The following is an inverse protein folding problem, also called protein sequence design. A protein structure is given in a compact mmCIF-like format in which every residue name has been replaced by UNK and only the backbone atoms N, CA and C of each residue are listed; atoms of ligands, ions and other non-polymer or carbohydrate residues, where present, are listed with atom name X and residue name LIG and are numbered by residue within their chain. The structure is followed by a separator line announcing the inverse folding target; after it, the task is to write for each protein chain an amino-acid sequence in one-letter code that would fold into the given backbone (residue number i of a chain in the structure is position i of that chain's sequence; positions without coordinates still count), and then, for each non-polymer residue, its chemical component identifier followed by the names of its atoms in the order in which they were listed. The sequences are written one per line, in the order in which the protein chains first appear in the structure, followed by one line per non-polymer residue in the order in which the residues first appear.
data_IF_654889160596
#
_entry.id   IF_654889160596
#
_cell.length_a   1.000
_cell.length_b   1.000
_cell.length_c   1.000
_cell.angle_alpha   90.00
_cell.angle_beta   90.00
_cell.angle_gamma   90.00
#
_symmetry.space_group_name_H-M   'P 1'
#
loop_
_entity.id
_entity.type
_entity.pdbx_description
1 polymer ?
#
# COMPACT_ATOMS: atom_id res chain seq x y z
N UNK A 1 -17.91 14.29 12.37
CA UNK A 1 -18.13 13.29 10.98
C UNK A 1 -19.31 12.92 11.04
N UNK A 2 -20.30 13.38 9.70
CA UNK A 2 -21.32 12.70 9.25
C UNK A 2 -21.59 11.21 8.91
N UNK A 3 -22.36 10.92 8.90
CA UNK A 3 -22.72 9.95 7.88
C UNK A 3 -21.74 9.12 6.98
N UNK A 4 -21.57 7.79 7.16
CA UNK A 4 -20.97 7.08 6.37
C UNK A 4 -18.97 7.12 6.14
N UNK A 5 -18.49 8.35 6.99
CA UNK A 5 -17.21 7.98 7.98
C UNK A 5 -16.79 7.12 8.91
N UNK A 6 -15.95 6.23 8.84
CA UNK A 6 -15.72 5.36 9.38
C UNK A 6 -15.20 5.85 10.97
N UNK A 7 -15.51 5.59 11.88
CA UNK A 7 -15.07 5.25 13.75
C UNK A 7 -13.93 4.21 13.94
N UNK A 8 -12.86 4.65 14.61
CA UNK A 8 -11.89 3.81 14.87
C UNK A 8 -12.10 2.96 16.46
N UNK A 9 -12.44 1.80 15.96
CA UNK A 9 -12.50 1.00 17.56
C UNK A 9 -11.41 -0.32 17.71
N UNK A 10 -10.46 -0.39 16.77
CA UNK A 10 -9.25 -1.60 17.03
C UNK A 10 -7.57 -0.45 17.37
N UNK A 11 -7.21 -1.12 17.85
CA UNK A 11 -5.55 -0.26 17.64
C UNK A 11 -4.64 -0.47 16.55
N UNK A 12 -4.84 -0.84 14.82
CA UNK A 12 -4.32 -1.13 14.10
C UNK A 12 -3.86 -0.28 13.32
N UNK A 13 -4.23 1.00 13.76
CA UNK A 13 -4.25 2.30 13.13
C UNK A 13 -3.36 3.54 14.10
N UNK A 14 -2.58 4.31 13.25
CA UNK A 14 -1.83 5.27 14.07
C UNK A 14 -2.53 6.42 15.09
N UNK A 15 -3.86 6.54 14.29
CA UNK A 15 -4.69 6.91 15.12
C UNK A 15 -5.94 6.50 16.37
N UNK A 16 -6.41 7.85 16.98
CA UNK A 16 -6.89 7.33 18.56
C UNK A 16 -8.14 6.59 18.45
N UNK A 17 -8.64 5.58 19.36
CA UNK A 17 -9.57 4.44 19.29
C UNK A 17 -10.86 5.88 19.43
N UNK A 18 -12.10 5.39 19.17
CA UNK A 18 -12.73 6.59 19.32
C UNK A 18 -13.25 7.62 18.05
N UNK A 19 -11.86 7.99 18.13
CA UNK A 19 -11.90 9.26 16.56
C UNK A 19 -12.68 8.61 15.00
N UNK A 20 -12.67 9.61 14.84
CA UNK A 20 -13.16 9.43 12.82
C UNK A 20 -12.06 9.13 12.19
N UNK A 21 -12.24 7.69 11.13
CA UNK A 21 -11.48 7.30 10.58
C UNK A 21 -10.62 8.21 9.50
N UNK A 22 -10.44 9.63 9.88
CA UNK A 22 -9.54 10.45 8.83
C UNK A 22 -7.97 10.37 9.31
N UNK A 23 -7.37 10.25 8.05
CA UNK A 23 -6.16 10.59 8.44
C UNK A 23 -5.51 12.08 9.11
N UNK A 24 -4.18 12.13 9.97
CA UNK A 24 -3.45 13.41 9.92
C UNK A 24 -3.39 14.13 8.99
N UNK A 25 -2.74 13.48 7.80
CA UNK A 25 -2.46 14.49 6.30
C UNK A 25 -4.03 14.88 5.55
N UNK A 26 -5.05 14.12 5.57
CA UNK A 26 -6.21 13.89 5.02
C UNK A 26 -7.03 15.34 5.70
N UNK A 27 -7.26 15.74 7.14
CA UNK A 27 -7.44 15.76 8.21
C UNK A 27 -6.54 17.84 8.11
N UNK A 28 -5.14 17.71 7.61
CA UNK A 28 -4.45 18.97 7.53
C UNK A 28 -4.88 19.55 6.44
N UNK A 29 -4.98 18.80 5.37
CA UNK A 29 -5.05 19.48 4.52
C UNK A 29 -6.90 20.06 3.82
N UNK A 30 -7.86 18.99 4.83
CA UNK A 30 -9.20 19.89 5.11
C UNK A 30 -9.41 21.65 5.87
N UNK A 31 -8.73 21.12 6.80
CA UNK A 31 -8.28 22.57 7.59
C UNK A 31 -7.19 23.66 7.16
N UNK A 32 -6.32 23.09 6.27
CA UNK A 32 -5.36 24.31 5.76
C UNK A 32 -6.56 25.04 4.56
N UNK A 33 -7.76 23.97 3.38
CA UNK A 33 -8.87 24.50 2.74
C UNK A 33 -9.83 25.56 3.88
N UNK A 34 -10.43 25.22 4.80
CA UNK A 34 -11.00 25.99 5.40
C UNK A 34 -10.54 27.50 6.40
N UNK A 35 -9.35 27.09 6.47
CA UNK A 35 -8.20 28.32 6.76
C UNK A 35 -8.15 29.75 5.57
N UNK A 36 -8.05 29.16 4.52
CA UNK A 36 -7.86 29.75 3.27
C UNK A 36 -9.39 30.50 2.89
N UNK A 37 -9.97 29.54 3.10
CA UNK A 37 -11.82 30.26 2.81
C UNK A 37 -12.02 31.43 4.38
N UNK A 38 -11.62 30.93 5.30
CA UNK A 38 -12.26 31.82 6.07
C UNK A 38 -11.51 33.06 6.02
N UNK A 39 -10.28 33.22 5.76
CA UNK A 39 -9.28 34.40 5.42
C UNK A 39 -10.01 35.09 4.06
N UNK A 40 -10.55 34.41 3.12
CA UNK A 40 -10.65 35.24 2.22
C UNK A 40 -12.51 36.13 2.04
N UNK A 41 -13.26 35.14 3.03
CA UNK A 41 -14.86 35.74 3.52
C UNK A 41 -14.43 36.68 4.86
N UNK A 42 -13.51 36.69 5.66
CA UNK A 42 -13.45 37.50 6.75
C UNK A 42 -14.63 36.80 7.65
N UNK A 43 -14.89 35.68 7.88
CA UNK A 43 -15.68 34.87 8.93
C UNK A 43 -14.47 34.31 9.88
N UNK A 44 -14.85 34.70 10.90
CA UNK A 44 -14.22 34.09 12.22
C UNK A 44 -14.24 32.44 12.57
N UNK A 45 -14.88 31.75 12.29
CA UNK A 45 -14.74 30.41 12.12
C UNK A 45 -16.23 29.33 10.96
N UNK A 46 -15.41 28.50 11.32
CA UNK A 46 -16.73 27.46 10.08
C UNK A 46 -16.74 26.15 10.56
N UNK A 47 -18.04 25.41 11.18
CA UNK A 47 -18.28 24.36 11.22
C UNK A 47 -18.59 23.07 10.12
N UNK A 48 -17.41 22.56 10.00
CA UNK A 48 -17.42 21.16 8.66
C UNK A 48 -17.82 19.87 9.28
N UNK A 49 -18.76 19.39 8.31
CA UNK A 49 -19.51 18.08 8.74
C UNK A 49 -18.80 17.31 7.35
N UNK A 50 -18.42 16.27 7.37
CA UNK A 50 -17.89 15.60 6.17
C UNK A 50 -18.85 13.87 6.44
N UNK A 51 -19.44 14.35 4.90
CA UNK A 51 -20.01 13.03 4.67
C UNK A 51 -20.22 12.04 3.92
N UNK A 52 -20.28 10.94 3.57
CA UNK A 52 -20.41 10.17 2.30
C UNK A 52 -20.82 8.86 2.27
N UNK A 53 -22.51 9.76 1.39
CA UNK A 53 -23.82 8.92 1.49
C UNK A 53 -24.16 7.15 1.41
N UNK A 54 -23.27 6.92 0.67
CA UNK A 54 -22.68 5.33 0.48
C UNK A 54 -21.53 4.60 1.25
N UNK A 55 -20.94 5.42 2.03
CA UNK A 55 -20.00 4.66 3.13
C UNK A 55 -20.06 3.49 4.11
N UNK A 56 -20.68 3.48 4.35
CA UNK A 56 -21.67 1.95 5.32
C UNK A 56 -21.65 1.37 4.29
N UNK A 57 -21.80 1.00 3.15
CA UNK A 57 -22.34 0.18 2.01
C UNK A 57 -21.40 -0.49 1.90
N UNK A 58 -20.18 0.83 1.43
CA UNK A 58 -18.97 0.25 0.66
C UNK A 58 -18.05 -0.11 1.72
N UNK A 59 -18.09 0.39 2.88
CA UNK A 59 -17.09 -0.23 4.14
C UNK A 59 -16.88 -1.80 3.57
N UNK A 60 -18.01 -2.61 3.47
CA UNK A 60 -17.26 -4.27 4.06
C UNK A 60 -16.86 -4.45 2.63
N UNK A 61 -16.81 -3.65 1.28
CA UNK A 61 -16.21 -3.89 -0.20
C UNK A 61 -14.42 -3.39 0.77
N UNK A 62 -14.57 -2.99 1.62
CA UNK A 62 -12.53 -2.17 1.95
C UNK A 62 -12.18 -3.05 2.92
N UNK A 63 -10.39 -3.12 3.22
CA UNK A 63 -10.52 -3.35 4.59
C UNK A 63 -10.66 -2.94 5.46
N UNK A 64 -11.16 -1.42 5.68
CA UNK A 64 -11.66 -0.99 6.99
C UNK A 64 -12.13 -1.76 7.96
N UNK A 65 -13.10 -2.99 7.85
CA UNK A 65 -13.81 -4.16 8.87
C UNK A 65 -12.36 -4.68 9.49
N UNK A 66 -11.51 -4.96 8.81
CA UNK A 66 -10.34 -5.96 9.26
C UNK A 66 -9.11 -4.97 9.98
N UNK A 67 -9.36 -3.82 9.65
CA UNK A 67 -8.48 -2.44 10.70
C UNK A 67 -8.93 -2.09 11.76
N UNK A 68 -9.78 -2.15 12.00
CA UNK A 68 -11.18 -1.96 13.37
C UNK A 68 -11.76 -0.69 13.07
N UNK A 69 -12.25 -0.14 11.75
CA UNK A 69 -13.22 0.93 11.21
C UNK A 69 -14.36 0.29 11.06
N UNK A 70 -15.31 0.67 12.02
CA UNK A 70 -16.45 0.40 11.57
C UNK A 70 -17.42 1.88 11.36
N UNK A 71 -18.79 1.57 10.91
CA UNK A 71 -20.12 2.52 10.23
C UNK A 71 -19.76 3.50 8.87
N UNK A 72 -18.56 2.97 8.26
CA UNK A 72 -17.97 4.00 7.33
C UNK A 72 -17.02 3.54 6.33
N UNK A 73 -16.28 4.71 5.56
CA UNK A 73 -15.25 4.20 5.24
C UNK A 73 -14.33 5.35 5.65
N UNK A 74 -12.72 5.18 5.55
CA UNK A 74 -11.83 5.92 6.22
C UNK A 74 -11.48 7.15 4.63
N UNK A 75 -11.29 8.17 5.45
CA UNK A 75 -10.77 9.23 4.43
C UNK A 75 -9.41 9.36 4.61
N UNK A 76 -8.52 9.04 3.47
CA UNK A 76 -7.00 9.24 3.48
C UNK A 76 -6.89 9.75 2.60
N UNK A 77 -5.21 10.35 2.21
CA UNK A 77 -4.49 11.00 0.87
C UNK A 77 -3.34 12.04 1.78
N UNK A 78 -2.60 12.46 0.81
CA UNK A 78 -1.25 12.79 1.41
C UNK A 78 -0.83 14.10 0.03
N UNK A 79 -1.96 14.31 -0.87
CA UNK A 79 -1.22 15.08 -1.66
C UNK A 79 -2.16 15.94 -2.48
N UNK A 80 -3.80 15.15 -2.05
CA UNK A 80 -5.03 15.61 -2.85
C UNK A 80 -5.06 14.95 -4.54
N UNK A 81 -3.91 14.12 -4.98
CA UNK A 81 -3.89 14.12 -6.34
C UNK A 81 -4.37 12.65 -6.30
N UNK A 82 -4.97 11.89 -7.37
CA UNK A 82 -5.23 10.84 -7.65
C UNK A 82 -4.17 10.42 -9.19
N UNK A 83 -3.67 9.72 -9.12
CA UNK A 83 -3.13 9.04 -10.22
C UNK A 83 -3.37 7.48 -10.64
N UNK A 84 -4.24 7.91 -11.51
CA UNK A 84 -5.09 6.91 -12.33
C UNK A 84 -4.45 5.59 -12.53
N UNK A 85 -4.14 4.40 -12.33
CA UNK A 85 -3.97 3.32 -12.31
C UNK A 85 -4.46 2.84 -13.86
N UNK A 86 -4.15 3.16 -14.88
CA UNK A 86 -5.04 2.13 -16.10
C UNK A 86 -4.17 1.18 -16.51
N UNK A 87 -5.12 0.27 -18.05
CA UNK A 87 -4.13 -0.40 -18.65
C UNK A 87 -3.30 -0.22 -19.28
N UNK A 88 -2.71 0.49 -20.18
CA UNK A 88 -2.10 1.96 -20.73
C UNK A 88 -0.96 2.19 -20.40
N UNK A 89 -0.86 2.38 -18.98
CA UNK A 89 0.00 2.73 -18.08
C UNK A 89 0.86 1.18 -17.41
N UNK A 90 0.36 0.68 -17.26
CA UNK A 90 1.36 -0.78 -16.93
C UNK A 90 1.80 -1.49 -18.18
N UNK A 91 1.02 -1.36 -19.30
CA UNK A 91 1.86 -1.46 -20.51
C UNK A 91 3.23 -0.49 -20.43
N UNK A 92 2.98 0.51 -20.42
CA UNK A 92 3.92 1.11 -20.52
C UNK A 92 5.22 0.79 -19.63
N UNK A 93 4.80 0.78 -18.47
CA UNK A 93 5.78 0.38 -17.10
C UNK A 93 6.09 -1.28 -17.32
N UNK A 94 5.51 -2.01 -18.07
CA UNK A 94 6.11 -3.88 -18.90
C UNK A 94 6.78 -3.38 -19.65
N UNK A 95 6.88 -2.58 -20.58
CA UNK A 95 8.12 -2.02 -21.90
C UNK A 95 9.00 -1.50 -21.05
N UNK A 96 8.93 -0.93 -20.02
CA UNK A 96 10.31 -0.36 -19.15
C UNK A 96 10.77 -1.40 -18.55
N UNK A 97 10.33 -1.95 -17.84
CA UNK A 97 10.79 -3.31 -17.27
C UNK A 97 11.88 -4.11 -18.74
N UNK A 98 11.59 -4.59 -19.57
CA UNK A 98 11.94 -5.18 -20.87
C UNK A 98 13.64 -4.35 -21.39
N UNK A 99 13.27 -2.87 -21.06
CA UNK A 99 14.49 -1.92 -21.73
C UNK A 99 15.67 -2.06 -21.08
N UNK A 100 15.51 -2.27 -19.88
CA UNK A 100 16.58 -2.33 -18.65
C UNK A 100 17.35 -3.93 -18.56
N UNK A 101 18.42 -3.20 -18.53
CA UNK A 101 19.51 -4.88 -18.27
C UNK A 101 19.35 -5.09 -16.97
N UNK A 102 19.49 -4.28 -16.09
CA UNK A 102 19.20 -4.40 -14.93
C UNK A 102 18.20 -3.70 -14.27
N UNK A 103 17.38 -4.24 -13.24
CA UNK A 103 15.86 -3.85 -12.90
C UNK A 103 15.46 -4.28 -12.03
N UNK A 104 14.78 -3.41 -11.35
CA UNK A 104 14.07 -3.57 -10.01
C UNK A 104 12.65 -3.26 -10.59
N UNK A 105 11.78 -4.08 -10.39
CA UNK A 105 10.39 -4.21 -10.02
C UNK A 105 9.87 -4.06 -8.67
N UNK A 106 8.87 -3.05 -8.40
CA UNK A 106 8.55 -2.80 -7.26
C UNK A 106 7.30 -2.34 -6.68
N UNK A 107 6.32 -2.51 -4.88
CA UNK A 107 4.86 -2.70 -4.90
C UNK A 107 5.09 -1.30 -4.37
N UNK A 108 4.17 -0.10 -4.36
CA UNK A 108 4.20 0.94 -4.05
C UNK A 108 5.31 2.11 -3.98
N UNK A 109 4.80 2.89 -3.53
CA UNK A 109 5.94 4.33 -3.67
C UNK A 109 7.09 4.04 -2.54
N UNK A 110 6.85 3.26 -1.14
CA UNK A 110 7.70 3.15 0.00
C UNK A 110 8.97 2.26 -0.90
N UNK A 111 8.09 1.46 -1.50
CA UNK A 111 9.08 0.39 -2.17
C UNK A 111 10.09 0.66 -3.27
N UNK A 112 9.59 1.88 -3.94
CA UNK A 112 10.09 2.87 -5.00
C UNK A 112 11.32 3.18 -4.52
N UNK A 113 11.00 4.48 -3.31
CA UNK A 113 11.86 5.26 -3.07
C UNK A 113 12.93 4.23 -2.13
N UNK A 114 12.86 3.18 -1.61
CA UNK A 114 13.75 2.11 -1.25
C UNK A 114 14.84 1.28 -2.21
N UNK A 115 14.47 0.90 -3.37
CA UNK A 115 14.37 0.33 -4.17
C UNK A 115 15.49 1.07 -5.09
N UNK A 116 15.76 2.60 -4.97
CA UNK A 116 16.56 3.19 -5.53
C UNK A 116 17.66 3.56 -4.99
N UNK A 117 17.63 3.76 -3.45
CA UNK A 117 18.64 3.55 -2.48
C UNK A 117 19.18 2.26 -2.84
N UNK A 118 18.38 1.03 -2.51
CA UNK A 118 19.56 -0.12 -2.37
C UNK A 118 20.24 -0.62 -3.79
N UNK A 119 19.42 -0.48 -4.36
CA UNK A 119 19.60 -0.84 -6.12
C UNK A 119 20.40 0.26 -7.31
N UNK A 120 21.22 1.38 -6.66
CA UNK A 120 21.11 2.52 -7.60
C UNK A 120 21.57 1.94 -9.26
N UNK A 121 22.22 1.07 -9.43
CA UNK A 121 22.24 0.65 -10.30
C UNK A 121 21.29 -0.26 -11.23
N UNK A 122 20.34 -0.33 -10.84
CA UNK A 122 18.88 -0.73 -11.86
C UNK A 122 17.77 0.33 -12.23
N UNK A 123 17.42 -0.23 -12.89
CA UNK A 123 16.41 0.76 -13.23
C UNK A 123 15.02 0.09 -12.33
N UNK A 124 14.46 1.13 -11.65
CA UNK A 124 13.19 0.79 -10.55
C UNK A 124 12.66 1.34 -11.25
N UNK A 125 10.89 0.41 -11.46
CA UNK A 125 9.92 0.11 -11.79
C UNK A 125 8.56 -0.22 -11.10
N UNK A 126 7.75 0.91 -11.04
CA UNK A 126 6.41 1.16 -10.29
C UNK A 126 5.34 0.06 -10.60
N UNK A 127 4.89 -1.08 -9.97
CA UNK A 127 4.24 -2.23 -11.05
C UNK A 127 3.30 -2.11 -9.92
N UNK A 128 2.68 -1.47 -8.97
CA UNK A 128 1.93 -1.70 -8.13
C UNK A 128 1.09 -3.02 -7.95
N UNK A 129 0.31 -3.35 -7.76
CA UNK A 129 -0.27 -4.51 -7.43
C UNK A 129 -0.58 -5.75 -8.75
N UNK A 130 0.00 -5.03 -9.65
CA UNK A 130 0.17 -5.82 -11.18
C UNK A 130 1.22 -6.35 -11.12
N UNK A 131 1.67 -7.54 -10.47
CA UNK A 131 2.90 -8.37 -10.31
C UNK A 131 2.43 -9.21 -11.26
N UNK A 132 1.62 -9.74 -11.59
CA UNK A 132 1.19 -10.92 -12.65
C UNK A 132 0.94 -10.55 -14.55
N UNK A 133 1.87 -8.63 -14.37
CA UNK A 133 2.18 -8.49 -15.52
C UNK A 133 3.79 -8.36 -15.77
N UNK A 134 4.38 -8.85 -14.64
CA UNK A 134 5.85 -9.05 -14.74
C UNK A 134 5.77 -9.97 -15.86
N UNK A 135 6.74 -9.11 -16.55
CA UNK A 135 7.73 -9.65 -17.84
C UNK A 135 8.63 -9.47 -18.44
N UNK A 136 10.32 -10.15 -17.48
CA UNK A 136 11.42 -9.93 -17.67
C UNK A 136 11.61 -10.14 -19.06
N UNK A 137 13.05 -9.81 -19.48
CA UNK A 137 13.91 -10.64 -20.54
C UNK A 137 14.38 -11.57 -19.90
N UNK A 138 15.34 -12.65 -21.08
CA UNK A 138 16.01 -13.62 -20.54
C UNK A 138 17.18 -13.30 -20.04
N UNK A 139 17.90 -12.42 -20.04
CA UNK A 139 19.28 -11.93 -19.95
C UNK A 139 19.75 -10.65 -19.19
N UNK A 140 18.39 -10.13 -18.62
CA UNK A 140 18.34 -9.41 -17.45
C UNK A 140 18.46 -10.03 -15.95
N UNK A 141 19.39 -8.81 -15.52
CA UNK A 141 19.20 -9.27 -13.86
C UNK A 141 17.97 -8.66 -13.20
N UNK A 142 17.36 -9.22 -12.58
CA UNK A 142 15.92 -8.74 -12.08
C UNK A 142 15.89 -9.08 -10.69
N UNK A 143 15.38 -7.85 -10.14
CA UNK A 143 14.61 -8.05 -8.80
C UNK A 143 13.10 -7.72 -8.26
N UNK A 144 12.65 -8.46 -7.38
CA UNK A 144 11.16 -7.77 -7.10
C UNK A 144 11.58 -7.47 -5.64
N UNK A 145 11.08 -6.46 -5.47
CA UNK A 145 11.42 -5.46 -4.06
C UNK A 145 9.90 -4.84 -3.69
N UNK A 146 9.59 -4.62 -2.59
CA UNK A 146 8.55 -4.09 -1.95
C UNK A 146 8.37 -4.59 -0.32
N UNK A 147 7.18 -4.11 -0.01
CA UNK A 147 6.59 -4.15 1.50
C UNK A 147 6.04 -5.64 1.01
N UNK A 148 5.51 -6.61 2.17
CA UNK A 148 5.05 -7.92 1.99
C UNK A 148 3.66 -8.05 1.30
N UNK A 149 3.14 -7.52 2.10
CA UNK A 149 1.58 -7.15 1.73
C UNK A 149 1.54 -7.87 0.30
N UNK A 150 1.71 -6.87 -0.70
CA UNK A 150 1.36 -6.93 -2.22
C UNK A 150 2.35 -8.38 -3.10
N UNK A 151 3.45 -8.50 -2.94
CA UNK A 151 4.35 -8.91 -2.90
C UNK A 151 3.94 -10.91 -2.32
N UNK A 152 3.35 -11.16 -0.77
CA UNK A 152 2.90 -12.29 -0.21
C UNK A 152 1.74 -12.72 -0.74
N UNK A 153 0.47 -11.80 -1.08
CA UNK A 153 -0.34 -11.77 -1.41
C UNK A 153 -1.40 -12.59 -3.11
N UNK A 154 0.10 -11.70 -3.95
CA UNK A 154 0.29 -11.94 -5.55
C UNK A 154 0.55 -13.42 -5.57
N UNK A 155 1.53 -14.17 -4.36
CA UNK A 155 2.55 -15.21 -4.59
C UNK A 155 1.30 -16.56 -3.81
N UNK A 156 1.03 -16.08 -2.93
CA UNK A 156 -0.33 -16.83 -2.25
C UNK A 156 -1.14 -16.01 -1.72
N UNK A 157 -2.30 -15.65 -2.01
CA UNK A 157 -4.07 -15.08 -1.88
C UNK A 157 -4.43 -15.66 -0.62
N UNK A 158 -4.65 -16.76 -0.14
CA UNK A 158 -4.80 -17.39 0.86
C UNK A 158 -3.69 -17.37 2.37
N UNK A 159 -2.60 -16.75 2.38
CA UNK A 159 -1.31 -16.42 3.30
C UNK A 159 -2.18 -15.97 4.76
N UNK A 160 -3.17 -15.26 4.77
CA UNK A 160 -3.32 -15.14 6.25
C UNK A 160 -4.76 -15.92 6.70
N UNK A 161 -5.15 -17.39 5.87
CA UNK A 161 -5.52 -18.19 6.70
C UNK A 161 -5.33 -18.87 7.39
N UNK A 162 -6.15 -19.04 8.91
CA UNK A 162 -6.01 -19.69 10.02
C UNK A 162 -4.40 -19.22 10.72
N UNK A 163 -4.10 -17.90 10.46
CA UNK A 163 -2.67 -17.05 10.79
C UNK A 163 -3.36 -16.29 12.36
N UNK A 164 -4.38 -16.24 12.64
CA UNK A 164 -5.05 -14.90 13.28
C UNK A 164 -4.43 -14.12 13.41
N UNK A 165 -3.51 -13.34 12.50
CA UNK A 165 -3.76 -12.33 12.13
C UNK A 165 -4.48 -11.43 10.93
N UNK A 166 -4.14 -10.12 11.08
CA UNK A 166 -5.36 -9.32 10.21
C UNK A 166 -5.25 -8.89 8.84
N UNK A 167 -3.54 -8.71 9.12
CA UNK A 167 -3.03 -8.07 8.08
C UNK A 167 -1.37 -8.95 7.84
N UNK A 168 -0.80 -9.31 6.08
CA UNK A 168 0.64 -9.75 6.26
C UNK A 168 1.25 -8.52 6.52
N UNK A 169 1.61 -7.15 6.89
CA UNK A 169 2.03 -6.31 7.30
C UNK A 169 2.20 -6.64 9.43
N UNK A 170 0.87 -6.97 9.73
CA UNK A 170 1.09 -7.11 11.20
C UNK A 170 1.79 -8.40 11.27
N UNK A 171 1.07 -9.45 10.49
CA UNK A 171 2.23 -10.77 10.40
C UNK A 171 3.89 -10.61 10.48
N UNK A 172 4.28 -9.70 9.54
CA UNK A 172 5.64 -9.61 9.16
C UNK A 172 6.21 -8.72 9.79
N UNK A 173 5.81 -8.07 10.87
CA UNK A 173 6.41 -7.24 11.46
C UNK A 173 6.79 -8.07 12.80
N UNK A 174 5.49 -9.31 13.43
CA UNK A 174 5.87 -9.77 14.98
C UNK A 174 5.92 -11.02 14.20
N UNK A 175 6.43 -11.84 13.22
CA UNK A 175 6.50 -12.94 13.43
C UNK A 175 7.44 -13.22 11.42
N UNK A 176 8.28 -12.59 11.42
CA UNK A 176 9.19 -12.33 9.81
C UNK A 176 9.16 -13.71 9.36
N UNK A 177 9.37 -14.66 10.54
CA UNK A 177 9.61 -16.17 10.23
C UNK A 177 8.52 -17.15 10.16
N UNK A 178 7.81 -16.46 10.18
CA UNK A 178 5.74 -17.22 9.91
C UNK A 178 6.11 -18.17 9.10
N UNK A 179 5.74 -19.33 9.34
CA UNK A 179 5.46 -20.63 8.04
C UNK A 179 5.17 -20.27 6.60
N UNK A 180 3.87 -19.51 7.07
CA UNK A 180 3.01 -18.79 6.06
C UNK A 180 4.07 -18.02 4.86
N UNK A 181 4.44 -17.17 5.78
CA UNK A 181 5.83 -16.13 5.00
C UNK A 181 6.73 -16.94 3.68
N UNK A 182 7.28 -17.74 4.48
CA UNK A 182 8.52 -18.01 4.15
C UNK A 182 7.88 -19.62 2.73
N UNK A 183 6.45 -19.84 3.06
CA UNK A 183 5.67 -20.75 1.94
C UNK A 183 5.65 -19.61 0.55
N UNK A 184 5.25 -18.61 0.96
CA UNK A 184 4.68 -17.50 -0.01
C UNK A 184 5.98 -17.35 -0.92
N UNK A 185 6.79 -17.01 0.31
CA UNK A 185 8.19 -16.71 -0.55
C UNK A 185 8.67 -17.86 -1.62
N UNK A 186 8.45 -18.82 -1.13
CA UNK A 186 8.84 -20.08 -2.07
C UNK A 186 7.94 -19.87 -3.41
N UNK A 187 6.55 -20.06 -3.33
CA UNK A 187 5.60 -19.73 -4.20
C UNK A 187 6.15 -18.45 -5.07
N UNK A 188 6.04 -17.83 -4.82
CA UNK A 188 7.17 -16.26 -5.19
C UNK A 188 8.20 -16.42 -6.34
N UNK A 189 9.28 -17.03 -6.00
CA UNK A 189 10.48 -17.92 -6.22
C UNK A 189 9.81 -18.90 -7.12
N UNK A 190 9.08 -19.51 -7.10
CA UNK A 190 8.39 -20.32 -8.35
C UNK A 190 7.95 -19.98 -9.35
N UNK A 191 7.03 -18.65 -9.12
CA UNK A 191 6.69 -17.81 -10.55
C UNK A 191 7.65 -17.14 -10.64
N UNK A 192 8.90 -16.84 -10.26
CA UNK A 192 9.96 -15.95 -10.67
C UNK A 192 11.45 -16.77 -10.25
N UNK A 193 11.57 -17.73 -11.41
CA UNK A 193 12.84 -18.52 -10.18
C UNK A 193 13.99 -17.58 -10.41
N UNK A 194 14.21 -16.77 -11.42
CA UNK A 194 15.38 -16.09 -12.26
C UNK A 194 15.47 -14.54 -11.28
N UNK A 195 14.52 -14.22 -10.78
CA UNK A 195 14.20 -12.44 -9.80
C UNK A 195 14.51 -13.31 -8.32
N UNK A 196 15.45 -12.41 -8.33
CA UNK A 196 15.44 -12.26 -6.65
C UNK A 196 14.77 -11.33 -5.88
N UNK A 197 14.25 -11.66 -5.04
CA UNK A 197 13.13 -11.40 -4.20
C UNK A 197 13.15 -11.01 -2.47
N UNK A 198 13.13 -9.69 -2.71
CA UNK A 198 13.29 -8.53 -1.52
C UNK A 198 12.46 -8.14 -0.68
N UNK A 199 12.10 -8.11 0.37
CA UNK A 199 11.02 -7.69 1.33
C UNK A 199 11.13 -6.86 2.33
N UNK A 200 10.97 -5.68 2.55
CA UNK A 200 11.41 -4.86 2.84
C UNK A 200 10.15 -4.15 4.04
N UNK A 201 11.03 -4.17 5.50
CA UNK A 201 9.83 -3.33 6.46
C UNK A 201 9.40 -2.19 6.10
N UNK A 202 8.62 -1.45 7.01
CA UNK A 202 8.19 0.12 6.44
C UNK A 202 9.20 1.03 7.14
N UNK A 203 10.36 0.47 7.67
CA UNK A 203 11.61 1.69 7.96
C UNK A 203 12.65 0.84 7.25
N UNK A 204 12.53 0.60 6.34
CA UNK A 204 13.40 0.05 5.13
C UNK A 204 14.11 -0.79 5.59
N UNK A 205 14.02 -1.67 6.23
CA UNK A 205 15.01 -2.38 7.07
C UNK A 205 14.62 -4.16 5.88
N UNK A 206 15.36 -5.19 5.74
CA UNK A 206 15.31 -6.25 4.85
C UNK A 206 14.65 -7.12 5.77
N UNK A 207 13.61 -7.61 5.42
CA UNK A 207 12.94 -8.60 6.31
C UNK A 207 13.22 -10.04 5.64
N UNK A 208 13.55 -10.50 4.28
CA UNK A 208 13.84 -11.22 3.65
C UNK A 208 14.75 -10.88 2.56
N UNK A 209 15.66 -11.92 2.28
CA UNK A 209 16.37 -11.74 0.86
C UNK A 209 16.67 -12.95 -0.05
N UNK A 210 15.80 -13.55 -1.25
CA UNK A 210 15.78 -14.63 -1.49
C UNK A 210 16.37 -14.32 -3.05
N UNK A 211 17.75 -15.01 -3.36
CA UNK A 211 18.26 -14.72 -4.66
C UNK A 211 17.67 -15.79 -5.92
#
# INVERSE_FOLDING_TARGET
AGKGIGKIVGRGLCDEVGRPAISPSARKQIMLAVSQALQETGLSGARIELTVPRGEELAGQTLNPRLGIVGGISILGSTGFVEPWNDHFIEDRSLELRQAKRVVATTGRVGLKMSRMLFPDHKAVLMGSHLDRLDFGPDQETILCGLPALILKWAWPGLLENTGYNTVAEMAENEPQHSNIIRALKMAKEKLPRTRIVLLGRDGSILADVA
#
